data_IF_005715903248
#
_entry.id   IF_005715903248
#
_cell.length_a   1.000
_cell.length_b   1.000
_cell.length_c   1.000
_cell.angle_alpha   90.00
_cell.angle_beta   90.00
_cell.angle_gamma   90.00
#
_symmetry.space_group_name_H-M   'P 1'
#
loop_
_entity.id
_entity.type
_entity.pdbx_description
1 polymer ?
#
# COMPACT_ATOMS: atom_id res chain seq x y z
N UNK A 1 -2.69 -11.96 -2.88
CA UNK A 1 -1.79 -11.32 -1.82
C UNK A 1 -1.52 -11.99 -0.74
N UNK A 2 -0.44 -12.18 -0.53
CA UNK A 2 -0.22 -12.75 1.01
C UNK A 2 0.67 -11.71 1.67
N UNK A 3 0.21 -11.57 3.13
CA UNK A 3 0.57 -10.90 4.10
C UNK A 3 2.06 -11.67 4.32
N UNK A 4 3.28 -11.21 4.48
CA UNK A 4 4.27 -12.08 5.07
C UNK A 4 4.65 -11.17 6.32
N UNK A 5 4.46 -11.67 7.34
CA UNK A 5 5.43 -10.97 8.32
C UNK A 5 6.56 -11.64 8.53
N UNK A 6 7.57 -10.97 8.44
CA UNK A 6 9.33 -11.19 8.82
C UNK A 6 9.73 -10.41 9.78
N UNK A 7 9.67 -10.75 10.98
CA UNK A 7 9.89 -10.58 12.00
C UNK A 7 9.54 -8.66 12.70
N UNK A 8 8.09 -8.60 12.34
CA UNK A 8 7.86 -7.90 12.85
C UNK A 8 7.34 -6.81 12.05
N UNK A 9 7.99 -6.62 10.54
CA UNK A 9 7.78 -5.84 9.60
C UNK A 9 6.28 -6.00 8.37
N UNK A 10 5.42 -6.01 8.25
CA UNK A 10 4.57 -6.25 7.02
C UNK A 10 5.22 -5.20 5.80
N UNK A 11 5.97 -6.24 4.88
CA UNK A 11 6.32 -6.40 3.43
C UNK A 11 4.98 -7.16 2.51
N UNK A 12 5.28 -5.57 1.39
CA UNK A 12 4.33 -5.76 0.50
C UNK A 12 5.01 -5.83 -1.01
N UNK A 13 5.21 -6.42 -1.43
CA UNK A 13 5.82 -7.32 -2.82
C UNK A 13 4.87 -7.28 -4.17
N UNK A 14 4.66 -6.13 -4.73
CA UNK A 14 3.68 -5.79 -5.90
C UNK A 14 4.24 -5.85 -6.76
N UNK A 15 5.72 -6.58 -6.95
CA UNK A 15 5.91 -7.11 -8.55
C UNK A 15 6.42 -8.44 -8.70
N UNK A 16 6.14 -8.82 -7.52
CA UNK A 16 6.77 -10.77 -7.20
C UNK A 16 5.73 -11.38 -8.39
N UNK A 17 4.52 -10.81 -8.85
CA UNK A 17 3.89 -11.71 -9.94
C UNK A 17 3.59 -10.63 -10.65
N UNK A 18 4.09 -10.94 -12.01
CA UNK A 18 3.42 -9.82 -13.02
C UNK A 18 1.97 -9.73 -13.16
N UNK A 19 1.47 -8.07 -13.44
CA UNK A 19 1.88 -7.33 -13.64
C UNK A 19 0.47 -6.54 -13.40
N UNK A 20 0.11 -5.64 -12.54
CA UNK A 20 -0.38 -4.45 -12.86
C UNK A 20 0.06 -3.45 -14.07
N UNK A 21 -1.07 -3.42 -14.59
CA UNK A 21 -1.33 -2.40 -15.93
C UNK A 21 -1.29 -1.04 -15.36
N UNK A 22 -0.85 -0.01 -15.77
CA UNK A 22 -0.71 1.27 -15.42
C UNK A 22 -2.40 1.52 -15.28
N UNK A 23 -3.12 1.07 -15.75
CA UNK A 23 -4.67 1.53 -15.31
C UNK A 23 -4.87 0.28 -13.98
N UNK A 24 -4.86 -0.11 -13.32
CA UNK A 24 -4.91 -1.26 -12.65
C UNK A 24 -3.71 -0.88 -11.34
N UNK A 25 -2.65 0.12 -11.60
CA UNK A 25 -2.07 0.93 -10.25
C UNK A 25 -2.51 1.40 -10.44
N UNK A 26 -3.44 2.70 -10.97
CA UNK A 26 -3.83 3.85 -11.06
C UNK A 26 -5.08 3.39 -10.37
N UNK A 27 -6.14 2.34 -10.81
CA UNK A 27 -7.24 2.06 -9.86
C UNK A 27 -6.77 1.79 -8.16
N UNK A 28 -5.68 1.15 -8.03
CA UNK A 28 -5.19 0.69 -7.08
C UNK A 28 -4.99 1.45 -5.86
N UNK A 29 -4.51 2.85 -6.39
CA UNK A 29 -3.58 3.90 -6.19
C UNK A 29 -5.16 4.53 -5.33
N UNK A 30 -6.31 5.10 -6.23
CA UNK A 30 -7.38 5.54 -5.66
C UNK A 30 -7.96 4.80 -4.82
N UNK A 31 -8.17 3.65 -5.00
CA UNK A 31 -8.73 2.48 -3.82
C UNK A 31 -7.65 2.84 -2.51
N UNK A 32 -6.40 2.98 -2.39
CA UNK A 32 -5.40 3.02 -1.80
C UNK A 32 -5.78 4.65 -1.07
N UNK A 33 -5.93 6.09 -1.65
CA UNK A 33 -6.26 6.88 -0.93
C UNK A 33 -7.42 7.08 -0.21
N UNK A 34 -8.47 6.39 -0.86
CA UNK A 34 -9.51 6.32 -0.40
C UNK A 34 -9.82 5.53 1.22
N UNK A 35 -9.37 4.16 1.25
CA UNK A 35 -8.71 3.92 2.22
C UNK A 35 -8.68 4.69 3.58
N UNK A 36 -7.39 5.45 3.44
CA UNK A 36 -6.69 6.34 3.85
C UNK A 36 -7.61 7.50 4.34
N UNK A 37 -8.17 8.23 3.42
CA UNK A 37 -9.06 9.12 3.90
C UNK A 37 -10.45 9.07 4.65
N UNK A 38 -10.33 7.67 4.14
CA UNK A 38 -11.75 6.90 5.64
C UNK A 38 -10.76 6.84 7.23
N UNK A 39 -10.00 6.32 6.69
CA UNK A 39 -9.18 5.60 8.18
C UNK A 39 -8.56 6.63 8.99
N UNK A 40 -8.35 7.81 8.20
CA UNK A 40 -7.72 9.00 9.34
C UNK A 40 -7.75 9.60 10.47
N UNK A 41 -9.29 8.87 10.39
CA UNK A 41 -9.49 9.64 12.24
C UNK A 41 -9.64 8.52 12.86
N UNK A 42 -9.57 7.33 12.61
CA UNK A 42 -9.53 5.93 13.78
C UNK A 42 -8.63 5.66 14.60
N UNK A 43 -8.38 6.18 15.27
CA UNK A 43 -6.94 6.36 16.39
C UNK A 43 -6.21 5.66 16.40
N UNK A 44 -6.73 3.85 16.45
CA UNK A 44 -6.08 2.59 16.27
C UNK A 44 -5.17 1.96 14.88
N UNK A 45 -5.63 3.00 13.65
CA UNK A 45 -5.15 2.82 13.05
C UNK A 45 -4.10 3.84 12.32
N UNK A 46 -3.91 4.92 13.88
CA UNK A 46 -2.97 5.92 13.61
C UNK A 46 -1.67 5.72 14.42
N UNK A 47 -1.58 4.40 15.03
CA UNK A 47 -0.71 4.22 16.17
C UNK A 47 1.13 3.37 14.75
N UNK A 48 1.81 3.69 15.62
CA UNK A 48 3.09 3.21 14.62
C UNK A 48 3.37 2.29 13.96
N UNK A 49 3.63 1.65 12.96
CA UNK A 49 3.29 0.52 11.91
C UNK A 49 2.03 -0.15 11.90
N UNK A 50 0.97 1.00 12.00
CA UNK A 50 -0.23 0.89 11.84
C UNK A 50 -1.01 0.42 10.96
N UNK A 51 -2.15 0.83 10.79
CA UNK A 51 -3.08 0.46 9.17
C UNK A 51 -2.93 1.50 7.94
N UNK A 52 -2.68 3.08 8.79
CA UNK A 52 -2.74 4.52 7.72
C UNK A 52 -0.88 4.41 7.15
N UNK A 53 0.15 3.71 8.16
CA UNK A 53 1.14 3.59 7.85
C UNK A 53 1.44 2.69 6.46
N UNK A 54 1.00 1.45 7.30
CA UNK A 54 0.81 0.49 5.66
C UNK A 54 0.35 1.32 4.40
N UNK A 55 -0.57 1.39 4.74
CA UNK A 55 -1.32 2.19 3.55
C UNK A 55 -0.48 3.45 2.55
N UNK A 56 0.41 3.92 3.55
CA UNK A 56 0.80 4.89 2.73
C UNK A 56 2.20 4.29 2.45
N UNK A 57 2.51 3.56 3.44
CA UNK A 57 4.20 2.61 2.54
C UNK A 57 3.44 1.79 0.84
N UNK A 58 2.31 1.29 0.94
CA UNK A 58 1.94 0.32 -0.30
C UNK A 58 2.03 1.44 -1.31
N UNK A 59 0.94 2.97 -1.17
CA UNK A 59 1.06 3.94 -1.89
C UNK A 59 2.43 4.17 -2.76
N UNK A 60 3.55 4.49 -1.56
CA UNK A 60 4.40 5.20 -2.09
C UNK A 60 5.74 3.43 -2.81
N UNK A 61 5.37 1.90 -2.86
CA UNK A 61 5.80 1.33 -3.56
C UNK A 61 5.36 0.82 -4.73
N UNK A 62 3.80 1.40 -4.70
CA UNK A 62 3.33 1.53 -5.98
C UNK A 62 3.68 3.03 -7.18
N UNK A 63 3.98 4.13 -6.24
CA UNK A 63 4.42 5.03 -7.12
C UNK A 63 6.03 4.68 -7.96
N UNK A 64 6.75 3.65 -7.03
CA UNK A 64 8.15 3.70 -7.29
C UNK A 64 7.87 2.79 -8.78
N UNK A 65 7.19 1.34 -8.64
CA UNK A 65 6.62 0.58 -9.55
C UNK A 65 6.33 1.83 -10.88
N UNK A 66 5.20 2.75 -10.99
CA UNK A 66 5.51 3.69 -12.00
C UNK A 66 6.22 4.28 -12.57
N UNK A 67 7.12 4.79 -11.76
CA UNK A 67 8.26 5.83 -12.26
C UNK A 67 9.44 5.14 -12.33
N UNK A 68 9.65 4.17 -12.43
CA UNK A 68 10.84 3.40 -13.17
C UNK A 68 10.49 2.69 -14.60
N UNK A 69 9.53 3.26 -14.91
CA UNK A 69 9.36 3.16 -16.74
C UNK A 69 9.53 3.96 -17.45
#
# INVERSE_FOLDING_TARGET
MKLYSKSGNYIWEFDRFHFFTESEKSSLSAALEFLLKRFKNIDDFNEEGGMNEMIKNMMNELDKSLSGS
#
